data_IF_094040404142
#
_entry.id   IF_094040404142
#
_cell.length_a   1.000
_cell.length_b   1.000
_cell.length_c   1.000
_cell.angle_alpha   90.00
_cell.angle_beta   90.00
_cell.angle_gamma   90.00
#
_symmetry.space_group_name_H-M   'P 1'
#
loop_
_entity.id
_entity.type
_entity.pdbx_description
1 polymer ?
#
# COMPACT_ATOMS: atom_id res chain seq x y z
N UNK A 1 -10.85 -25.90 -25.38
CA UNK A 1 -10.76 -25.30 -24.14
C UNK A 1 -9.56 -24.61 -23.89
N UNK A 2 -9.70 -23.29 -24.65
CA UNK A 2 -8.73 -22.32 -24.87
C UNK A 2 -8.51 -21.82 -22.87
N UNK A 3 -7.07 -22.28 -22.54
CA UNK A 3 -6.79 -21.68 -21.54
C UNK A 3 -6.39 -20.27 -21.65
N UNK A 4 -6.98 -19.49 -21.49
CA UNK A 4 -6.84 -17.51 -21.32
C UNK A 4 -5.33 -17.84 -20.96
N UNK A 5 -4.34 -16.86 -22.00
CA UNK A 5 -3.14 -16.74 -21.36
C UNK A 5 -3.16 -15.74 -20.19
N UNK A 6 -2.59 -16.38 -18.96
CA UNK A 6 -2.35 -15.72 -17.73
C UNK A 6 -1.73 -14.56 -18.28
N UNK A 7 -2.52 -13.52 -18.38
CA UNK A 7 -1.73 -11.60 -18.62
C UNK A 7 -0.72 -12.04 -17.59
N UNK A 8 0.35 -11.26 -17.43
CA UNK A 8 1.33 -10.93 -16.60
C UNK A 8 0.71 -9.51 -15.73
N UNK A 9 1.21 -9.34 -14.35
CA UNK A 9 0.48 -8.86 -13.67
C UNK A 9 0.79 -6.90 -14.20
N UNK A 10 1.95 -6.75 -14.98
CA UNK A 10 2.31 -5.57 -15.94
C UNK A 10 0.96 -5.18 -16.70
N UNK A 11 0.64 -6.35 -17.57
CA UNK A 11 -0.31 -6.23 -18.79
C UNK A 11 -1.69 -5.99 -18.59
N UNK A 12 -2.10 -6.17 -17.15
CA UNK A 12 -3.47 -5.40 -16.91
C UNK A 12 -3.25 -4.29 -16.04
N UNK A 13 -1.99 -3.74 -15.54
CA UNK A 13 -2.27 -2.59 -14.65
C UNK A 13 -2.25 -1.37 -15.77
N UNK A 14 -1.33 -1.77 -16.91
CA UNK A 14 -0.80 -0.70 -17.70
C UNK A 14 -1.68 -0.81 -18.51
N UNK A 15 -1.90 0.90 -19.69
CA UNK A 15 -2.60 0.90 -21.00
C UNK A 15 -1.46 0.53 -22.16
N UNK A 16 -1.93 0.46 -23.44
CA UNK A 16 -1.05 -0.38 -24.52
C UNK A 16 -0.05 1.15 -24.39
N UNK A 17 0.23 2.33 -24.03
CA UNK A 17 1.14 3.53 -24.08
C UNK A 17 1.75 3.28 -22.97
N UNK A 18 1.71 2.29 -21.80
CA UNK A 18 2.21 2.05 -20.69
C UNK A 18 2.12 2.58 -19.79
N UNK A 19 0.48 3.15 -19.57
CA UNK A 19 0.37 4.59 -18.65
C UNK A 19 -0.90 3.51 -17.66
N UNK A 20 -0.74 3.81 -16.43
CA UNK A 20 -1.39 3.50 -15.13
C UNK A 20 -3.17 3.08 -15.72
N UNK A 21 -3.44 2.45 -15.53
CA UNK A 21 -5.16 2.16 -15.83
C UNK A 21 -5.73 1.03 -14.69
N UNK A 22 -5.03 0.50 -13.83
CA UNK A 22 -5.78 -0.02 -12.76
C UNK A 22 -4.03 -0.10 -11.47
N UNK A 23 -4.66 0.01 -10.56
CA UNK A 23 -3.04 -0.34 -9.38
C UNK A 23 -3.72 -1.27 -8.59
N UNK A 24 -2.87 -2.45 -8.91
CA UNK A 24 -3.36 -3.74 -8.48
C UNK A 24 -2.04 -4.15 -7.49
N UNK A 25 -0.69 -4.69 -7.68
CA UNK A 25 0.34 -4.73 -6.87
C UNK A 25 1.51 -3.81 -7.23
N UNK A 26 2.73 -3.56 -6.86
CA UNK A 26 4.14 -2.99 -7.01
C UNK A 26 4.37 -4.13 -8.17
N UNK A 27 4.91 -5.35 -7.93
CA UNK A 27 5.03 -6.44 -9.02
C UNK A 27 4.72 -5.99 -10.23
N UNK A 28 5.55 -5.75 -11.05
CA UNK A 28 5.41 -5.63 -12.79
C UNK A 28 5.23 -4.53 -13.33
N UNK A 29 5.49 -3.57 -12.30
CA UNK A 29 5.75 -1.95 -12.27
C UNK A 29 6.98 -1.63 -12.11
N UNK A 30 7.35 -0.51 -13.11
CA UNK A 30 9.00 0.16 -13.15
C UNK A 30 9.67 0.93 -12.53
N UNK A 31 10.42 1.56 -12.10
CA UNK A 31 10.98 1.84 -11.10
C UNK A 31 10.33 3.57 -11.98
N UNK A 32 9.97 3.87 -13.09
CA UNK A 32 9.64 5.41 -14.14
C UNK A 32 8.04 5.11 -13.27
N UNK A 33 7.41 4.01 -13.40
CA UNK A 33 5.96 4.10 -13.10
C UNK A 33 5.81 4.66 -11.29
N UNK A 34 6.41 3.89 -10.50
CA UNK A 34 7.12 4.04 -9.12
C UNK A 34 6.61 5.44 -8.90
N UNK A 35 7.90 6.16 -9.84
CA UNK A 35 8.16 7.33 -9.67
C UNK A 35 7.53 8.96 -9.62
N UNK A 36 6.50 8.20 -10.71
CA UNK A 36 5.80 8.94 -11.29
C UNK A 36 4.57 9.17 -10.47
N UNK A 37 4.14 8.06 -9.35
CA UNK A 37 3.24 7.88 -8.50
C UNK A 37 3.88 9.36 -7.47
N UNK A 38 4.69 8.85 -7.55
CA UNK A 38 5.38 9.39 -5.79
C UNK A 38 5.82 10.84 -6.98
N UNK A 39 5.57 11.70 -7.51
CA UNK A 39 6.17 12.92 -8.20
C UNK A 39 4.58 13.44 -8.13
N UNK A 40 4.08 12.45 -8.89
CA UNK A 40 2.35 13.34 -8.44
C UNK A 40 1.59 13.61 -7.37
N UNK A 41 1.99 12.64 -6.05
CA UNK A 41 1.62 12.80 -5.49
C UNK A 41 2.57 14.01 -4.11
N UNK A 42 3.27 14.02 -4.51
CA UNK A 42 4.21 15.08 -4.04
C UNK A 42 3.49 16.80 -4.56
N UNK A 43 3.19 16.64 -5.84
CA UNK A 43 2.50 18.11 -6.59
C UNK A 43 1.30 18.40 -5.90
N UNK A 44 0.51 17.23 -5.03
CA UNK A 44 -0.65 17.52 -4.53
C UNK A 44 -0.37 18.30 -3.04
N UNK A 45 1.08 18.58 -2.97
CA UNK A 45 1.45 19.69 -1.89
C UNK A 45 2.04 21.16 -2.13
N UNK A 46 0.97 21.94 -0.97
CA UNK A 46 1.73 23.59 -1.32
C UNK A 46 3.06 24.13 -0.90
N UNK A 47 3.60 25.01 -1.24
CA UNK A 47 4.45 25.29 -0.06
C UNK A 47 4.70 25.21 1.32
N UNK A 48 3.77 25.40 1.97
CA UNK A 48 3.28 25.26 3.24
C UNK A 48 3.10 23.67 3.76
N UNK A 49 3.56 22.26 3.04
CA UNK A 49 3.18 21.36 3.04
C UNK A 49 2.01 21.24 3.02
N UNK A 50 0.70 21.41 3.17
CA UNK A 50 -0.57 21.70 3.01
C UNK A 50 -0.80 20.69 2.00
N UNK A 51 -1.97 19.88 1.82
CA UNK A 51 -2.34 18.49 0.60
C UNK A 51 -3.26 20.28 -0.14
N UNK A 52 -3.32 19.97 -1.33
CA UNK A 52 -4.19 20.85 -2.18
C UNK A 52 -5.45 20.03 -2.22
N UNK A 53 -6.36 20.78 -2.91
CA UNK A 53 -7.66 20.38 -3.83
C UNK A 53 -8.13 20.72 -5.16
N UNK A 54 -8.59 19.96 -5.87
CA UNK A 54 -7.96 20.23 -7.33
C UNK A 54 -9.85 19.27 -7.29
N UNK A 55 -9.50 19.87 -9.66
CA UNK A 55 -10.69 18.92 -10.51
C UNK A 55 -10.65 18.21 -10.89
N UNK A 56 -9.68 17.43 -10.93
CA UNK A 56 -8.78 15.80 -11.66
C UNK A 56 -9.74 15.28 -11.78
N UNK A 57 -11.05 14.95 -10.91
CA UNK A 57 -11.61 13.72 -11.31
C UNK A 57 -13.34 14.33 -10.69
N UNK A 58 -13.45 15.63 -11.00
CA UNK A 58 -14.68 16.27 -11.14
C UNK A 58 -15.39 15.74 -12.45
N UNK A 59 -16.70 15.34 -12.14
CA UNK A 59 -18.06 14.46 -12.75
C UNK A 59 -17.44 13.19 -12.67
N UNK A 60 -16.47 12.22 -12.20
CA UNK A 60 -16.06 10.65 -11.99
C UNK A 60 -16.91 10.30 -10.31
N UNK A 61 -16.92 9.05 -10.59
CA UNK A 61 -17.54 8.65 -9.52
C UNK A 61 -16.71 7.32 -9.12
N UNK A 62 -15.88 7.82 -7.98
CA UNK A 62 -15.33 6.55 -6.86
C UNK A 62 -16.21 5.48 -5.79
N UNK A 63 -16.00 4.55 -6.37
CA UNK A 63 -16.71 3.47 -5.21
C UNK A 63 -15.28 2.81 -4.45
N UNK A 64 -15.81 3.06 -3.18
CA UNK A 64 -15.58 2.02 -2.23
C UNK A 64 -15.69 1.32 -2.10
N UNK A 65 -15.20 -0.22 -2.41
CA UNK A 65 -15.79 -1.58 -2.06
C UNK A 65 -15.16 -2.57 -1.28
N UNK A 66 -15.51 -2.51 0.46
CA UNK A 66 -14.92 -2.72 1.16
C UNK A 66 -15.62 -4.33 1.76
N UNK A 67 -14.80 -5.21 1.57
CA UNK A 67 -15.24 -6.69 2.10
C UNK A 67 -14.47 -6.82 3.84
N UNK A 68 -13.89 -6.41 3.72
CA UNK A 68 -13.06 -6.44 5.12
C UNK A 68 -12.97 -5.23 6.19
N UNK A 69 -13.28 -5.01 7.31
CA UNK A 69 -13.32 -3.62 7.89
C UNK A 69 -12.30 -2.69 8.12
N UNK A 70 -11.72 -1.60 7.42
CA UNK A 70 -10.64 -0.86 7.40
C UNK A 70 -11.24 0.81 7.26
N UNK A 71 -11.49 1.08 8.86
CA UNK A 71 -11.82 2.39 9.17
C UNK A 71 -11.07 3.61 8.49
N UNK A 72 -9.73 3.76 8.63
CA UNK A 72 -8.61 4.75 8.10
C UNK A 72 -8.43 4.43 6.65
N UNK A 73 -8.28 3.39 5.95
CA UNK A 73 -8.29 3.02 4.73
C UNK A 73 -9.44 3.86 3.72
N UNK A 74 -10.34 3.40 4.21
CA UNK A 74 -11.53 3.81 3.55
C UNK A 74 -11.68 5.47 3.54
N UNK A 75 -11.52 5.97 5.08
CA UNK A 75 -11.62 7.48 4.97
C UNK A 75 -10.96 8.32 4.69
N UNK A 76 -9.03 7.93 4.19
CA UNK A 76 -8.35 8.54 3.81
C UNK A 76 -8.96 8.17 2.09
N UNK A 77 -8.88 7.30 1.67
CA UNK A 77 -9.54 7.17 -0.08
C UNK A 77 -10.60 8.08 -0.08
N UNK A 78 -12.20 8.26 0.39
CA UNK A 78 -12.82 9.13 0.23
C UNK A 78 -12.28 10.44 0.88
N UNK A 79 -11.62 10.76 1.24
CA UNK A 79 -10.70 12.31 1.55
C UNK A 79 -10.01 12.55 -0.04
N UNK A 80 -9.08 11.50 -0.27
CA UNK A 80 -8.21 11.88 -1.46
C UNK A 80 -9.16 11.88 -2.78
N UNK A 81 -10.60 11.07 -2.92
CA UNK A 81 -10.91 11.03 -3.96
C UNK A 81 -12.03 12.51 -3.48
N UNK A 82 -12.25 13.36 -2.44
CA UNK A 82 -13.37 14.07 -1.83
C UNK A 82 -12.14 15.50 -3.07
N UNK A 83 -10.84 15.35 -2.32
CA UNK A 83 -9.56 16.66 -2.72
C UNK A 83 -9.93 16.61 -4.03
N UNK A 84 -10.10 15.36 -5.38
CA UNK A 84 -10.42 15.34 -6.87
C UNK A 84 -11.47 15.73 -7.35
N UNK A 85 -12.01 16.57 -6.43
CA UNK A 85 -13.73 16.63 -6.86
C UNK A 85 -14.72 15.56 -7.37
N UNK A 86 -14.08 14.17 -7.15
CA UNK A 86 -15.23 13.02 -7.58
C UNK A 86 -16.05 12.74 -6.61
N UNK A 87 -17.43 12.49 -7.12
CA UNK A 87 -18.50 11.62 -6.70
C UNK A 87 -17.79 10.52 -6.02
N UNK A 88 -18.12 10.58 -4.71
CA UNK A 88 -17.70 9.45 -3.44
C UNK A 88 -18.64 8.63 -2.92
N UNK A 89 -18.88 7.33 -3.53
CA UNK A 89 -19.99 6.26 -2.97
C UNK A 89 -19.39 5.16 -1.93
N UNK A 90 -19.35 5.20 -0.62
CA UNK A 90 -19.13 4.16 0.31
C UNK A 90 -20.13 3.02 0.28
N UNK A 91 -19.45 1.75 0.25
CA UNK A 91 -20.39 0.38 -0.46
C UNK A 91 -19.85 -0.16 0.75
N UNK A 92 -21.03 -0.72 1.56
CA UNK A 92 -20.84 -1.77 2.40
C UNK A 92 -21.49 -2.98 2.01
N UNK A 93 -21.23 -3.83 1.22
CA UNK A 93 -20.79 -5.41 0.63
C UNK A 93 -21.17 -6.19 1.60
N UNK A 94 -20.27 -6.45 2.66
CA UNK A 94 -20.36 -7.14 3.48
C UNK A 94 -22.48 -7.38 4.57
N UNK A 95 -22.44 -6.61 3.88
CA UNK A 95 -24.07 -6.14 4.79
C UNK A 95 -24.89 -6.45 3.77
N UNK A 96 -25.18 -6.16 2.49
CA UNK A 96 -26.26 -5.57 1.58
C UNK A 96 -26.78 -6.86 0.63
N UNK A 97 -25.40 -7.10 -0.43
CA UNK A 97 -25.76 -7.91 -1.48
C UNK A 97 -25.67 -9.96 -1.33
N UNK A 98 -24.50 -9.95 -0.79
CA UNK A 98 -23.86 -11.31 -0.31
C UNK A 98 -24.70 -12.03 0.28
N UNK A 99 -25.96 -11.45 1.26
CA UNK A 99 -26.15 -12.11 2.40
C UNK A 99 -27.98 -12.84 1.72
N UNK A 100 -27.94 -12.61 0.15
CA UNK A 100 -29.07 -12.23 -0.59
C UNK A 100 -29.09 -13.47 -1.49
N UNK A 101 -27.43 -14.42 -1.40
CA UNK A 101 -27.30 -15.05 -2.45
C UNK A 101 -26.94 -14.32 -4.01
N UNK A 102 -26.48 -13.18 -4.22
CA UNK A 102 -26.19 -12.50 -5.01
C UNK A 102 -24.65 -12.96 -5.28
N UNK A 103 -24.27 -12.94 -6.77
CA UNK A 103 -22.43 -13.45 -6.66
C UNK A 103 -21.89 -12.16 -7.18
N UNK A 104 -20.10 -12.40 -6.34
CA UNK A 104 -19.41 -11.11 -6.71
C UNK A 104 -20.10 -10.11 -8.12
N UNK A 105 -19.94 -11.00 -8.85
CA UNK A 105 -20.11 -10.66 -10.44
C UNK A 105 -21.09 -9.71 -10.65
N UNK A 106 -22.71 -10.54 -9.98
CA UNK A 106 -23.84 -9.47 -10.58
C UNK A 106 -23.49 -8.58 -9.77
N UNK A 107 -22.83 -8.38 -8.34
CA UNK A 107 -22.94 -7.04 -7.56
C UNK A 107 -22.10 -5.95 -8.60
N UNK A 108 -20.66 -6.51 -9.42
CA UNK A 108 -20.04 -5.39 -9.62
C UNK A 108 -20.62 -5.16 -11.20
N UNK A 109 -21.62 -5.60 -11.58
CA UNK A 109 -22.00 -5.12 -12.65
C UNK A 109 -23.16 -4.17 -12.61
N UNK A 110 -23.95 -4.82 -11.27
CA UNK A 110 -25.06 -4.20 -10.64
C UNK A 110 -24.20 -2.35 -10.63
N UNK A 111 -23.09 -2.03 -9.89
CA UNK A 111 -22.34 -1.23 -9.70
C UNK A 111 -21.76 -0.47 -10.86
N UNK A 112 -21.17 -1.28 -11.71
CA UNK A 112 -20.81 -0.38 -12.68
C UNK A 112 -22.22 0.42 -13.79
N UNK A 113 -23.43 -0.42 -13.71
CA UNK A 113 -24.83 0.00 -14.02
C UNK A 113 -25.46 1.71 -13.67
N UNK A 114 -24.58 2.05 -12.75
CA UNK A 114 -24.72 2.85 -11.43
C UNK A 114 -23.55 4.07 -12.15
N UNK A 115 -23.05 4.23 -13.38
CA UNK A 115 -22.20 5.49 -13.28
C UNK A 115 -20.29 5.25 -12.90
N UNK A 116 -20.07 3.88 -12.27
CA UNK A 116 -18.52 3.52 -11.88
C UNK A 116 -17.67 3.69 -12.63
N UNK A 117 -16.75 4.99 -12.12
CA UNK A 117 -15.43 4.80 -13.21
C UNK A 117 -14.53 4.46 -12.39
N UNK A 118 -14.16 4.56 -11.14
CA UNK A 118 -13.35 4.06 -10.22
C UNK A 118 -14.02 2.62 -9.04
N UNK A 119 -13.12 1.48 -9.17
CA UNK A 119 -13.96 0.58 -7.67
C UNK A 119 -12.50 0.99 -6.64
N UNK A 120 -12.50 1.14 -5.55
CA UNK A 120 -11.65 0.76 -4.31
C UNK A 120 -11.77 -0.25 -3.62
N UNK A 121 -10.98 -1.35 -3.70
CA UNK A 121 -11.16 -2.31 -3.75
C UNK A 121 -10.48 -2.75 -2.20
N UNK A 122 -10.97 -3.29 -1.32
CA UNK A 122 -10.58 -4.15 -0.27
C UNK A 122 -11.34 -5.40 -0.02
N UNK A 123 -9.97 -6.28 0.30
CA UNK A 123 -10.69 -7.65 0.61
C UNK A 123 -10.02 -8.79 1.14
N UNK A 124 -10.48 -10.23 1.91
CA UNK A 124 -9.77 -10.45 2.53
C UNK A 124 -9.24 -11.73 2.12
N UNK A 125 -9.71 -12.51 0.29
CA UNK A 125 -9.05 -13.15 -0.22
C UNK A 125 -7.50 -12.26 -1.16
N UNK A 126 -6.38 -12.98 -1.38
CA UNK A 126 -5.81 -12.42 -2.44
C UNK A 126 -5.94 -12.38 -3.51
N UNK A 127 -5.18 -11.75 -4.38
CA UNK A 127 -5.93 -12.02 -5.45
C UNK A 127 -7.36 -11.25 -6.04
N UNK A 128 -7.69 -10.79 -4.92
CA UNK A 128 -9.89 -10.30 -5.56
C UNK A 128 -9.51 -9.07 -6.12
N UNK A 129 -8.47 -8.60 -6.28
CA UNK A 129 -8.60 -6.70 -6.68
C UNK A 129 -8.04 -7.35 -8.33
N UNK A 130 -7.10 -8.50 -8.48
CA UNK A 130 -7.38 -8.90 -10.34
C UNK A 130 -8.07 -9.98 -10.66
N UNK A 131 -9.23 -10.35 -9.63
CA UNK A 131 -9.97 -10.80 -10.53
C UNK A 131 -11.13 -9.74 -10.79
N UNK A 132 -11.22 -8.46 -9.86
CA UNK A 132 -11.98 -7.78 -10.07
C UNK A 132 -11.76 -7.04 -11.52
N UNK A 133 -10.75 -6.51 -11.67
CA UNK A 133 -10.51 -5.87 -12.53
C UNK A 133 -10.05 -7.09 -14.09
N UNK A 134 -10.44 -7.82 -13.97
CA UNK A 134 -10.30 -8.84 -15.08
C UNK A 134 -12.19 -9.02 -15.53
N UNK A 135 -12.70 -8.74 -14.20
CA UNK A 135 -14.46 -9.49 -14.79
C UNK A 135 -15.06 -7.81 -14.83
N UNK A 136 -14.90 -6.81 -14.34
CA UNK A 136 -15.29 -4.83 -14.71
C UNK A 136 -15.49 -4.95 -16.21
N UNK A 137 -15.83 -3.86 -16.80
CA UNK A 137 -15.76 -3.29 -18.02
C UNK A 137 -14.32 -2.76 -18.15
N UNK A 138 -14.21 -2.63 -19.24
CA UNK A 138 -12.36 -1.84 -19.66
C UNK A 138 -12.31 -0.52 -18.81
N UNK A 139 -13.77 0.04 -19.17
CA UNK A 139 -13.53 1.34 -18.78
C UNK A 139 -13.81 2.34 -16.82
N UNK A 140 -13.65 0.54 -16.04
CA UNK A 140 -13.47 0.87 -15.05
C UNK A 140 -12.18 0.64 -14.26
N UNK A 141 -11.78 1.84 -13.58
CA UNK A 141 -10.17 1.79 -13.25
C UNK A 141 -10.24 1.35 -11.29
N UNK A 142 -9.34 0.15 -11.15
CA UNK A 142 -9.47 -0.49 -10.32
C UNK A 142 -8.11 -0.39 -9.65
N UNK A 143 -8.42 0.32 -7.95
CA UNK A 143 -7.42 0.46 -7.31
C UNK A 143 -7.53 -0.47 -5.80
N UNK A 144 -6.06 -1.63 -5.95
CA UNK A 144 -6.05 -2.57 -4.20
C UNK A 144 -5.77 -1.57 -3.50
N UNK A 145 -6.60 -1.35 -2.50
CA UNK A 145 -7.10 -1.10 -1.17
C UNK A 145 -6.04 -2.24 0.11
N UNK A 146 -5.76 -3.02 -0.89
CA UNK A 146 -5.28 -4.78 0.30
C UNK A 146 -6.12 -5.92 -0.20
N UNK A 147 -5.35 -6.67 -0.67
CA UNK A 147 -6.61 -8.36 -0.78
C UNK A 147 -5.47 -8.91 0.41
N UNK A 148 -6.30 -9.72 1.08
CA UNK A 148 -5.87 -11.14 1.82
C UNK A 148 -4.26 -11.08 2.36
N UNK A 149 -3.57 -11.58 1.83
CA UNK A 149 -2.07 -11.69 2.11
C UNK A 149 -1.39 -11.42 1.58
N UNK A 150 -1.61 -10.55 0.88
CA UNK A 150 -1.18 -10.47 -1.00
C UNK A 150 -0.59 -9.21 -0.93
N UNK A 151 -1.21 -8.31 -1.58
CA UNK A 151 -0.30 -6.73 -1.75
C UNK A 151 -1.04 -5.81 -0.89
N UNK A 152 -0.99 -4.46 -1.02
CA UNK A 152 -1.14 -3.31 -0.16
C UNK A 152 -0.48 -1.95 -1.03
N UNK A 153 -0.65 -2.17 -2.48
CA UNK A 153 0.40 -1.26 -3.05
C UNK A 153 0.24 0.12 -3.19
N UNK A 154 -1.24 0.84 -2.43
CA UNK A 154 -1.31 1.77 -2.10
C UNK A 154 -0.45 2.52 -0.46
N UNK A 155 -0.17 1.29 0.29
CA UNK A 155 0.50 1.68 1.77
C UNK A 155 2.56 1.42 1.00
N UNK A 156 2.46 0.59 0.32
CA UNK A 156 3.78 0.48 -0.15
C UNK A 156 4.06 2.37 -0.42
N UNK A 157 3.69 2.36 -1.76
CA UNK A 157 3.53 4.15 -2.05
C UNK A 157 3.75 5.04 -1.11
N UNK A 158 2.71 4.92 -0.04
CA UNK A 158 2.92 5.86 1.07
C UNK A 158 4.10 6.17 1.73
N UNK A 159 4.53 4.93 2.56
CA UNK A 159 5.61 4.89 2.69
C UNK A 159 6.69 5.20 2.45
N UNK A 160 6.88 4.56 1.07
CA UNK A 160 8.00 5.34 -0.02
C UNK A 160 7.72 7.23 -0.05
N UNK A 161 6.32 7.20 -0.25
CA UNK A 161 6.55 9.15 -0.30
C UNK A 161 7.45 9.51 1.30
N UNK A 162 6.66 8.92 2.69
CA UNK A 162 7.38 9.33 3.59
C UNK A 162 8.44 9.31 3.27
N UNK A 163 9.23 7.94 3.62
CA UNK A 163 10.91 7.64 3.03
C UNK A 163 11.47 9.33 2.58
N UNK A 164 11.30 9.39 1.02
CA UNK A 164 11.61 10.26 0.54
C UNK A 164 11.44 11.37 1.02
N UNK A 165 10.51 12.07 1.29
CA UNK A 165 10.17 13.07 1.96
C UNK A 165 10.99 13.71 3.42
N UNK A 166 11.17 12.45 4.03
CA UNK A 166 11.56 12.78 5.34
C UNK A 166 13.08 12.49 5.30
N UNK A 167 13.64 11.93 4.47
CA UNK A 167 15.01 11.38 4.86
C UNK A 167 15.86 12.82 3.68
N UNK A 168 15.08 12.78 2.53
CA UNK A 168 15.74 13.52 1.63
C UNK A 168 16.74 12.69 0.80
N UNK A 169 17.04 11.93 1.18
CA UNK A 169 18.07 10.64 0.27
C UNK A 169 17.20 10.22 -1.12
N UNK A 170 18.54 9.29 -1.67
CA UNK A 170 17.76 8.58 -2.81
C UNK A 170 17.97 7.21 -2.22
N UNK A 171 16.81 6.41 -2.72
CA UNK A 171 16.52 5.25 -2.57
C UNK A 171 18.02 4.27 -2.53
N UNK A 172 18.59 4.44 -3.52
CA UNK A 172 20.01 3.52 -3.67
C UNK A 172 21.05 3.82 -2.24
N UNK A 173 21.06 4.59 -1.32
CA UNK A 173 21.76 5.53 -0.54
C UNK A 173 21.40 5.12 0.97
N UNK A 174 20.00 4.47 0.90
CA UNK A 174 19.27 4.34 2.02
C UNK A 174 19.08 2.78 2.68
N UNK A 175 19.19 2.47 3.80
CA UNK A 175 19.02 1.33 4.69
C UNK A 175 17.35 1.44 5.13
N UNK A 176 16.25 0.08 4.90
CA UNK A 176 15.24 0.12 5.30
C UNK A 176 15.44 -1.22 6.47
N UNK A 177 15.03 -1.03 7.41
CA UNK A 177 14.84 -2.41 8.48
C UNK A 177 13.20 -2.37 8.23
N UNK A 178 12.38 -3.42 8.44
CA UNK A 178 11.11 -3.93 8.29
C UNK A 178 11.17 -4.95 9.31
N UNK A 179 10.28 -4.49 10.43
CA UNK A 179 10.59 -5.26 11.77
C UNK A 179 9.23 -6.00 12.19
N UNK A 180 8.80 -7.08 12.38
CA UNK A 180 7.52 -7.86 12.50
C UNK A 180 6.84 -9.08 12.09
N UNK A 181 5.65 -8.90 12.06
CA UNK A 181 5.27 -10.48 11.49
C UNK A 181 5.24 -10.10 9.99
N UNK A 182 6.30 -10.79 9.31
CA UNK A 182 6.74 -10.38 8.43
C UNK A 182 5.83 -11.94 7.19
N UNK A 183 5.83 -12.43 7.38
CA UNK A 183 5.31 -13.98 7.17
C UNK A 183 3.50 -13.54 6.52
N UNK A 184 3.20 -12.98 7.13
CA UNK A 184 1.47 -12.67 7.18
C UNK A 184 1.26 -11.26 6.68
N UNK A 185 2.17 -10.31 6.35
CA UNK A 185 2.21 -9.13 6.21
C UNK A 185 1.85 -8.85 4.59
N UNK A 186 0.67 -8.12 4.42
CA UNK A 186 1.15 -7.50 2.81
C UNK A 186 1.50 -6.72 2.89
N UNK A 187 1.82 -5.60 3.67
CA UNK A 187 2.42 -4.32 3.91
C UNK A 187 3.93 -5.07 3.25
N UNK A 188 4.30 -5.74 4.18
CA UNK A 188 6.08 -6.51 4.23
C UNK A 188 5.97 -6.46 3.08
N UNK A 189 5.65 -7.25 2.12
CA UNK A 189 5.77 -7.88 0.55
C UNK A 189 5.55 -6.54 -0.30
N UNK A 190 4.58 -5.80 0.23
CA UNK A 190 4.44 -4.57 -0.58
C UNK A 190 5.86 -3.53 -1.03
N UNK A 191 6.25 -3.38 0.52
CA UNK A 191 7.36 -2.21 1.15
C UNK A 191 8.50 -2.59 0.61
N UNK A 192 8.76 -4.40 0.39
CA UNK A 192 9.94 -4.92 -0.01
C UNK A 192 10.11 -4.65 -1.27
N UNK A 193 8.76 -4.99 -2.20
CA UNK A 193 8.71 -4.59 -3.72
C UNK A 193 9.07 -3.42 -3.95
N UNK A 194 8.28 -2.38 -3.71
CA UNK A 194 8.55 -1.27 -3.92
C UNK A 194 10.04 -0.70 -3.77
N UNK A 195 10.51 -0.80 -2.89
CA UNK A 195 12.10 -0.58 -2.31
C UNK A 195 12.75 -0.91 -3.40
N UNK A 196 12.95 -2.18 -3.60
CA UNK A 196 13.79 -2.71 -4.52
C UNK A 196 13.69 -2.06 -5.54
N UNK A 197 12.26 -1.79 -6.32
CA UNK A 197 12.08 -1.54 -7.91
C UNK A 197 12.36 0.18 -7.54
N UNK A 198 12.39 0.58 -6.76
CA UNK A 198 12.94 1.83 -6.58
C UNK A 198 14.65 2.43 -6.33
N UNK A 199 15.00 1.04 -6.21
CA UNK A 199 16.32 0.83 -6.20
C UNK A 199 17.17 0.96 -5.20
N UNK A 200 16.84 0.35 -3.89
CA UNK A 200 17.24 0.44 -2.27
C UNK A 200 17.89 -1.11 -2.57
N UNK A 201 19.31 -0.63 -1.99
CA UNK A 201 19.92 -1.90 -2.17
C UNK A 201 20.21 -2.59 -0.34
N UNK A 202 19.69 -1.87 0.32
CA UNK A 202 19.51 -2.79 1.85
C UNK A 202 18.57 -2.64 2.56
N UNK A 203 18.20 -3.60 2.24
CA UNK A 203 16.59 -3.48 3.12
C UNK A 203 16.66 -5.14 3.68
N UNK A 204 16.58 -4.91 5.24
CA UNK A 204 16.67 -5.69 6.51
C UNK A 204 15.24 -5.82 6.93
N UNK A 205 15.11 -7.48 6.89
CA UNK A 205 13.84 -8.32 7.08
C UNK A 205 13.95 -8.76 8.32
N UNK A 206 13.34 -8.28 9.58
CA UNK A 206 13.68 -9.02 10.67
C UNK A 206 12.98 -9.19 11.77
N UNK A 207 12.44 -10.56 11.93
CA UNK A 207 11.43 -11.60 12.52
C UNK A 207 12.02 -12.43 12.99
N UNK A 208 11.07 -13.50 14.40
CA UNK A 208 11.38 -14.68 14.45
C UNK A 208 11.69 -15.73 13.62
N UNK A 209 11.86 -16.85 13.75
CA UNK A 209 12.33 -17.66 12.50
C UNK A 209 11.14 -18.31 12.39
N UNK A 210 10.15 -18.37 13.41
CA UNK A 210 8.63 -18.77 12.92
C UNK A 210 7.93 -17.59 12.02
N UNK A 211 8.12 -16.44 12.02
CA UNK A 211 7.40 -14.84 11.59
C UNK A 211 8.35 -14.38 10.12
N UNK A 212 9.20 -15.62 9.75
CA UNK A 212 10.32 -15.20 8.52
C UNK A 212 9.22 -16.18 7.62
N UNK A 213 8.84 -15.85 6.13
CA UNK A 213 8.51 -16.82 5.02
C UNK A 213 9.20 -17.57 4.75
N UNK A 214 9.30 -19.00 4.48
CA UNK A 214 10.11 -19.79 3.43
C UNK A 214 10.70 -19.22 1.97
N UNK A 215 11.93 -18.91 1.71
CA UNK A 215 12.23 -18.79 0.42
C UNK A 215 12.16 -16.95 0.15
N UNK A 216 12.21 -15.95 1.41
CA UNK A 216 12.31 -15.01 1.45
C UNK A 216 13.62 -14.23 0.94
N UNK A 217 14.68 -14.83 1.36
CA UNK A 217 16.02 -15.27 0.68
C UNK A 217 16.20 -15.14 -1.02
N UNK A 218 14.74 -15.37 -1.53
CA UNK A 218 14.77 -15.30 -3.24
C UNK A 218 13.96 -14.16 -3.70
N UNK A 219 13.87 -13.03 -2.62
CA UNK A 219 13.09 -12.04 -2.74
C UNK A 219 14.21 -10.81 -3.66
N UNK A 220 15.27 -11.43 -3.83
CA UNK A 220 16.31 -10.93 -5.16
C UNK A 220 17.25 -10.06 -4.26
N UNK A 221 18.34 -9.38 -4.66
CA UNK A 221 19.47 -8.65 -4.56
C UNK A 221 19.02 -7.22 -3.40
N UNK A 222 19.52 -7.43 -2.49
CA UNK A 222 19.74 -6.32 -1.52
C UNK A 222 18.46 -6.58 -0.50
N UNK A 223 18.29 -8.08 -0.35
CA UNK A 223 16.99 -7.81 0.65
C UNK A 223 17.88 -9.13 1.76
N UNK A 224 18.09 -8.64 3.15
CA UNK A 224 18.72 -9.36 4.18
C UNK A 224 17.73 -9.79 5.08
N UNK A 225 18.12 -11.31 5.78
CA UNK A 225 16.95 -11.41 6.89
C UNK A 225 18.25 -11.32 7.84
N UNK A 226 17.16 -11.33 9.30
CA UNK A 226 17.62 -11.33 10.25
C UNK A 226 17.13 -11.61 11.05
N UNK A 227 17.67 -12.98 12.29
CA UNK A 227 16.93 -13.53 13.84
C UNK A 227 16.88 -12.42 14.72
N UNK A 228 17.68 -11.33 14.67
CA UNK A 228 18.63 -10.59 16.06
C UNK A 228 18.17 -9.54 15.20
N UNK A 229 17.57 -8.75 16.45
CA UNK A 229 17.12 -7.20 16.05
C UNK A 229 18.15 -6.32 16.17
N UNK A 230 18.98 -6.38 16.95
CA UNK A 230 20.18 -5.50 17.12
C UNK A 230 20.99 -5.41 16.33
N UNK A 231 21.17 -6.65 15.57
CA UNK A 231 22.27 -6.65 13.93
C UNK A 231 21.23 -6.21 13.41
N UNK A 232 19.74 -6.53 12.89
CA UNK A 232 19.39 -5.65 11.80
C UNK A 232 18.87 -4.54 11.72
N UNK A 233 19.18 -3.61 13.24
CA UNK A 233 19.07 -2.41 12.97
C UNK A 233 19.81 -1.01 12.75
N UNK A 234 21.10 -1.86 13.43
CA UNK A 234 22.13 -1.02 13.80
C UNK A 234 22.62 -0.21 12.18
N UNK A 235 22.81 1.17 12.31
CA UNK A 235 23.06 2.09 11.12
C UNK A 235 22.08 2.07 10.24
N UNK A 236 21.05 1.44 10.54
CA UNK A 236 19.66 1.76 9.27
C UNK A 236 19.20 3.18 9.27
N UNK A 237 18.59 3.49 7.89
CA UNK A 237 18.14 5.03 8.40
C UNK A 237 16.37 4.84 8.28
N UNK A 238 16.00 3.99 7.84
CA UNK A 238 14.68 3.54 8.05
C UNK A 238 14.27 2.64 8.84
N UNK A 239 13.63 2.64 9.81
CA UNK A 239 12.87 1.60 10.55
C UNK A 239 10.74 1.80 10.65
N UNK A 240 10.71 0.06 10.10
CA UNK A 240 9.20 0.41 9.99
C UNK A 240 8.95 -0.60 10.63
N UNK A 241 8.07 -0.62 11.97
CA UNK A 241 7.65 -1.38 13.19
C UNK A 241 6.20 -2.34 11.97
N UNK A 242 6.04 -3.01 12.31
CA UNK A 242 4.61 -3.96 11.79
C UNK A 242 4.16 -4.59 13.14
N UNK A 243 2.75 -4.36 13.13
CA UNK A 243 1.78 -5.18 13.96
C UNK A 243 1.96 -6.85 13.82
N UNK A 244 1.78 -8.24 15.32
CA UNK A 244 1.43 -8.76 14.89
C UNK A 244 -0.15 -9.54 14.38
N UNK A 245 0.05 -10.36 13.98
CA UNK A 245 -1.12 -10.48 13.11
C UNK A 245 -2.27 -11.30 14.20
N UNK A 246 -2.20 -11.43 14.88
CA UNK A 246 -2.65 -12.29 16.09
C UNK A 246 -3.95 -13.04 15.15
N UNK A 247 -4.77 -12.49 14.37
CA UNK A 247 -5.94 -12.87 13.64
C UNK A 247 -6.23 -13.16 12.29
N UNK A 248 -4.62 -13.58 11.76
CA UNK A 248 -4.30 -14.92 10.86
C UNK A 248 -3.43 -15.17 11.09
N UNK A 249 -2.77 -15.62 12.17
CA UNK A 249 -2.09 -17.03 13.00
C UNK A 249 -3.23 -18.34 12.93
N UNK A 250 -2.79 -19.11 12.25
CA UNK A 250 -3.66 -20.35 12.63
C UNK A 250 -3.11 -21.62 13.45
N UNK A 251 -1.82 -20.89 13.76
CA UNK A 251 -1.36 -21.85 15.25
C UNK A 251 -0.26 -21.05 15.77
N UNK A 252 0.03 -21.31 17.19
CA UNK A 252 1.18 -20.09 18.11
C UNK A 252 2.25 -19.93 17.15
N UNK A 253 2.58 -19.42 16.25
CA UNK A 253 3.44 -18.87 16.43
C UNK A 253 4.50 -17.71 16.87
N UNK A 254 4.34 -17.68 17.83
CA UNK A 254 5.06 -16.90 18.80
C UNK A 254 3.96 -17.60 20.43
N UNK A 255 5.23 -17.31 21.65
CA UNK A 255 4.96 -17.70 22.99
C UNK A 255 3.82 -16.62 23.70
N UNK A 256 4.23 -15.91 23.39
CA UNK A 256 3.38 -14.48 23.83
C UNK A 256 4.12 -13.17 23.34
N UNK A 257 2.80 -12.28 23.63
CA UNK A 257 3.10 -11.03 23.35
C UNK A 257 4.56 -9.94 23.91
N UNK A 258 4.66 -10.56 25.08
CA UNK A 258 5.73 -10.17 26.32
C UNK A 258 7.31 -10.63 25.48
N UNK A 259 7.27 -12.15 25.36
CA UNK A 259 8.36 -12.28 24.66
C UNK A 259 9.00 -11.72 23.36
N UNK A 260 8.18 -11.21 22.16
CA UNK A 260 7.81 -10.64 21.43
C UNK A 260 8.59 -9.36 21.69
N UNK A 261 7.99 -8.20 22.50
CA UNK A 261 8.69 -7.31 22.68
C UNK A 261 10.08 -7.52 23.39
N UNK A 262 10.41 -8.10 24.54
CA UNK A 262 11.46 -8.69 24.85
C UNK A 262 12.53 -8.43 23.77
N UNK A 263 12.18 -9.40 22.19
CA UNK A 263 13.26 -9.51 21.50
C UNK A 263 13.05 -8.55 19.83
N UNK A 264 12.30 -7.83 19.82
CA UNK A 264 12.02 -7.33 18.76
C UNK A 264 11.04 -6.34 19.23
N UNK A 265 10.91 -5.87 20.43
CA UNK A 265 10.11 -4.54 20.52
C UNK A 265 11.12 -3.04 20.33
N UNK A 266 10.55 -2.37 19.54
CA UNK A 266 11.23 -1.08 19.52
C UNK A 266 11.29 -0.23 20.54
N UNK A 267 12.50 0.09 21.40
CA UNK A 267 12.64 0.77 22.33
C UNK A 267 13.52 1.81 22.51
N UNK A 268 13.73 2.13 23.18
CA UNK A 268 14.97 3.65 23.57
C UNK A 268 16.52 2.92 23.07
N UNK A 269 16.79 1.69 23.41
CA UNK A 269 17.99 1.34 23.58
C UNK A 269 18.30 0.82 22.26
N UNK A 270 17.17 -0.20 21.71
CA UNK A 270 17.77 -0.63 20.69
C UNK A 270 17.54 1.00 19.35
N UNK A 271 16.47 1.57 19.17
CA UNK A 271 16.62 2.82 18.11
C UNK A 271 18.14 3.34 18.11
N UNK A 272 18.80 3.91 19.45
CA UNK A 272 19.86 4.37 19.60
C UNK A 272 21.01 3.65 18.82
N UNK A 273 20.70 2.12 18.58
CA UNK A 273 21.51 1.49 17.47
C UNK A 273 21.72 1.97 16.16
N UNK A 274 20.51 2.29 15.31
CA UNK A 274 20.33 3.12 14.51
C UNK A 274 21.10 4.47 13.60
N UNK A 275 20.84 4.87 13.26
CA UNK A 275 21.91 6.46 12.74
C UNK A 275 20.87 7.55 13.20
N UNK A 276 21.56 8.02 13.67
CA UNK A 276 20.94 9.81 14.76
C UNK A 276 19.56 10.07 14.51
N UNK A 277 19.80 10.04 12.69
CA UNK A 277 18.62 10.47 12.05
C UNK A 277 17.78 9.80 11.50
N UNK A 278 17.38 8.37 12.01
CA UNK A 278 17.18 7.00 11.40
C UNK A 278 15.70 7.75 11.73
N UNK A 279 14.61 7.07 10.74
CA UNK A 279 12.80 7.69 11.50
C UNK A 279 12.26 6.57 11.55
N UNK A 280 11.01 6.32 12.40
CA UNK A 280 10.19 5.12 12.31
C UNK A 280 9.20 5.04 12.09
N UNK A 281 8.31 4.94 11.32
CA UNK A 281 7.32 4.34 10.48
C UNK A 281 6.34 2.81 11.21
N UNK A 282 5.32 2.95 10.92
CA UNK A 282 4.68 2.22 11.66
C UNK A 282 3.32 2.03 10.65
N UNK A 283 2.52 1.41 9.27
CA UNK A 283 1.11 0.54 8.56
C UNK A 283 0.10 1.61 9.93
N UNK A 284 0.34 1.19 10.88
CA UNK A 284 -0.78 0.77 11.78
C UNK A 284 -2.02 -0.03 11.49
N UNK A 285 -2.98 -0.66 12.71
CA UNK A 285 -2.54 -0.01 14.07
C UNK A 285 -1.60 -0.39 14.59
N UNK A 286 -1.09 0.66 15.54
CA UNK A 286 -0.24 -0.26 17.06
C UNK A 286 -0.44 -0.68 18.09
N UNK A 287 0.42 -1.96 18.12
CA UNK A 287 -0.09 -2.23 19.77
C UNK A 287 1.52 -1.49 20.50
N UNK A 288 1.07 -0.64 21.29
CA UNK A 288 2.03 -0.12 22.02
C UNK A 288 2.16 -0.97 23.03
N UNK A 289 3.69 -1.20 23.28
CA UNK A 289 4.31 -2.13 24.03
C UNK A 289 4.35 -3.67 23.88
N UNK A 290 4.08 -3.46 22.63
CA UNK A 290 4.17 -5.05 21.40
C UNK A 290 5.34 -4.72 20.63
N UNK A 291 4.99 -4.13 19.59
CA UNK A 291 5.89 -3.79 18.60
C UNK A 291 6.73 -2.36 18.55
N UNK A 292 6.63 -1.93 19.76
CA UNK A 292 7.01 -0.75 19.42
C UNK A 292 6.47 0.17 20.60
N UNK A 293 7.24 0.60 21.63
CA UNK A 293 6.88 1.83 22.83
C UNK A 293 6.57 3.11 22.59
N UNK A 294 5.52 3.34 23.19
CA UNK A 294 4.90 4.82 23.51
C UNK A 294 5.80 5.82 23.51
N UNK A 295 6.74 5.93 24.03
CA UNK A 295 7.91 6.52 23.50
C UNK A 295 8.65 6.43 22.18
N UNK A 296 8.58 5.59 21.55
CA UNK A 296 8.77 5.81 20.55
C UNK A 296 8.32 6.19 19.55
N UNK A 297 6.72 5.68 19.48
CA UNK A 297 5.71 6.16 18.92
C UNK A 297 5.11 7.63 18.63
N UNK A 298 5.27 8.16 19.88
CA UNK A 298 5.28 9.55 19.81
C UNK A 298 6.42 10.62 19.83
N UNK A 299 7.90 9.42 19.87
CA UNK A 299 9.29 10.17 19.58
C UNK A 299 9.37 11.76 18.24
N UNK A 300 10.76 12.00 18.37
CA UNK A 300 11.30 12.76 17.62
C UNK A 300 11.51 12.71 16.52
N UNK A 301 11.71 11.33 16.53
CA UNK A 301 12.18 10.34 15.09
C UNK A 301 10.87 9.51 14.26
N UNK A 302 9.67 9.80 14.88
CA UNK A 302 8.34 9.07 14.46
C UNK A 302 7.69 9.85 13.44
N UNK A 303 7.41 9.15 12.38
CA UNK A 303 6.61 10.18 11.27
C UNK A 303 5.49 9.38 10.89
N UNK A 304 5.18 8.59 12.14
CA UNK A 304 3.99 7.86 11.83
C UNK A 304 2.39 8.62 11.43
N UNK A 305 2.20 10.09 11.85
CA UNK A 305 1.52 10.98 11.34
C UNK A 305 1.80 11.40 10.06
N UNK A 306 2.71 11.66 9.69
CA UNK A 306 3.22 11.97 8.04
C UNK A 306 2.60 10.86 7.24
N UNK A 307 3.24 9.44 7.70
CA UNK A 307 2.47 8.40 6.98
C UNK A 307 1.26 8.81 6.44
N UNK A 308 0.47 9.02 7.24
CA UNK A 308 -1.46 9.21 7.57
C UNK A 308 -1.53 10.35 6.24
N UNK A 309 -0.64 11.69 6.60
CA UNK A 309 -1.51 12.60 5.41
C UNK A 309 -0.65 12.20 4.10
N UNK A 310 0.31 11.57 3.76
CA UNK A 310 1.41 11.01 2.07
C UNK A 310 0.45 10.24 1.96
N UNK A 311 -0.38 9.47 2.81
CA UNK A 311 -1.31 8.55 2.10
C UNK A 311 -2.28 8.99 1.40
N UNK A 312 -2.88 9.94 1.90
CA UNK A 312 -4.08 10.97 1.46
C UNK A 312 -3.39 11.31 0.05
N UNK A 313 -2.16 12.03 -0.33
CA UNK A 313 -1.74 12.35 -1.31
C UNK A 313 -1.61 10.88 -2.73
N UNK A 314 -0.43 10.29 -2.04
CA UNK A 314 -0.33 8.51 -2.73
C UNK A 314 -1.77 8.34 -3.54
N UNK A 315 -2.85 8.51 -2.16
CA UNK A 315 -4.50 7.95 -3.09
C UNK A 315 -4.92 8.89 -4.10
N UNK A 316 -4.69 10.27 -4.17
CA UNK A 316 -4.61 11.23 -4.80
C UNK A 316 -3.99 10.25 -6.38
N UNK A 317 -2.75 10.80 -6.20
CA UNK A 317 -2.02 10.15 -7.80
C UNK A 317 -2.70 8.90 -7.98
N UNK A 318 -2.51 7.90 -7.48
CA UNK A 318 -3.27 6.71 -8.11
C UNK A 318 -4.52 6.79 -8.76
N UNK A 319 -5.41 8.00 -8.11
CA UNK A 319 -6.69 7.51 -8.45
C UNK A 319 -6.96 8.56 -9.83
N UNK A 320 -5.78 9.38 -9.69
CA UNK A 320 -5.47 10.58 -10.92
C UNK A 320 -5.35 9.59 -12.20
N UNK A 321 -3.53 9.30 -11.69
CA UNK A 321 -3.35 8.32 -13.09
C UNK A 321 -3.78 7.50 -13.70
N UNK A 322 -4.69 6.94 -12.93
CA UNK A 322 -5.49 5.26 -13.36
C UNK A 322 -6.57 6.10 -14.14
N UNK A 323 -7.02 7.01 -13.75
CA UNK A 323 -8.37 7.51 -14.45
C UNK A 323 -7.93 8.06 -15.85
N UNK A 324 -7.02 8.70 -15.72
CA UNK A 324 -6.10 9.21 -16.97
C UNK A 324 -5.63 8.29 -17.56
N UNK A 325 -4.68 7.49 -17.58
CA UNK A 325 -4.99 6.04 -18.24
C UNK A 325 -5.93 5.89 -19.07
N UNK A 326 -6.89 5.41 -18.08
CA UNK A 326 -8.06 4.85 -18.52
C UNK A 326 -8.89 5.78 -19.75
N UNK A 327 -8.95 6.75 -19.51
CA UNK A 327 -9.09 7.52 -20.26
C UNK A 327 -8.49 7.86 -21.90
N UNK A 328 -7.55 7.76 -21.85
CA UNK A 328 -6.69 7.51 -22.70
C UNK A 328 -6.49 6.49 -23.73
N UNK A 329 -6.82 5.26 -22.90
CA UNK A 329 -6.99 4.11 -23.81
C UNK A 329 -8.49 4.15 -24.60
N UNK A 330 -9.40 4.99 -23.94
CA UNK A 330 -10.98 4.77 -24.55
C UNK A 330 -10.53 5.73 -26.00
N UNK A 331 -9.80 6.64 -25.60
CA UNK A 331 -9.09 7.90 -27.01
C UNK A 331 -10.09 9.05 -26.26
N UNK A 332 -10.31 8.94 -24.85
CA UNK A 332 -11.22 10.50 -24.73
C UNK A 332 -10.82 11.59 -24.16
N UNK A 333 -9.11 11.35 -23.84
CA UNK A 333 -8.59 12.91 -23.35
C UNK A 333 -8.27 13.74 -24.60
N UNK A 334 -8.10 13.35 -25.93
CA UNK A 334 -8.23 14.65 -26.87
C UNK A 334 -9.62 15.35 -27.13
N UNK A 335 -11.12 14.35 -26.85
CA UNK A 335 -12.13 15.18 -26.53
C UNK A 335 -12.62 16.42 -24.90
N UNK A 336 -11.80 15.83 -24.25
CA UNK A 336 -11.91 16.91 -23.34
C UNK A 336 -10.86 18.25 -23.11
N UNK A 337 -9.69 18.68 -24.39
CA UNK A 337 -8.83 19.23 -24.34
C UNK A 337 -9.38 19.96 -25.49
N UNK A 338 -10.58 19.89 -25.84
CA UNK A 338 -11.05 21.21 -26.97
C UNK A 338 -12.24 21.74 -26.53
#
# INVERSE_FOLDING_TARGET
>A
MHLAALHTPSQIQLNQDGHLKHFLTIEGLSKETLTKILDTAQSFFNEQNQLITNNLLEGRTVMNLFFENSTRTRTTFEAAAKRLSANVLNIDIARSSTSKGETLRDTLWNLEAMAADIFVVRHSSSGAAHFIAQTVCPHVAIINAGDGRHAHPTQAMLDMLTIRRETKKKFEDISIAIIGDIKHSRVARSDVAASQTLGCKDIRVIAPNTLLPYGFDEYGEGVRLFNNMEAGIRDCDVIITLRIQNERIDSPALSSQAEFYKMYGLNKERLAMAKPDCIVMHPGPMNRGVEIDSSIADGPQSVILNQVTNGIAVRMAVLALAMQGQLQEQGLLDAIAG
#
